data_IF_225331693517
#
_entry.id   IF_225331693517
#
_cell.length_a   1.000
_cell.length_b   1.000
_cell.length_c   1.000
_cell.angle_alpha   90.00
_cell.angle_beta   90.00
_cell.angle_gamma   90.00
#
_symmetry.space_group_name_H-M   'P 1'
#
loop_
_entity.id
_entity.type
_entity.pdbx_description
1 polymer ?
#
# COMPACT_ATOMS: atom_id res chain seq x y z
N UNK A 1 -14.55 -24.67 1.02
CA UNK A 1 -14.80 -24.19 0.14
C UNK A 1 -16.38 -25.39 -0.52
N UNK A 2 -17.80 -25.14 0.23
CA UNK A 2 -18.75 -26.31 -0.33
C UNK A 2 -19.26 -25.87 -1.91
N UNK A 3 -17.99 -27.41 -2.56
CA UNK A 3 -18.37 -27.34 -4.36
C UNK A 3 -19.95 -27.52 -4.53
N UNK A 4 -20.61 -27.69 -3.54
CA UNK A 4 -22.39 -28.42 -3.69
C UNK A 4 -23.30 -26.82 -3.15
N UNK A 5 -22.60 -25.85 -2.78
CA UNK A 5 -23.18 -24.57 -2.41
C UNK A 5 -24.31 -24.14 -3.58
N UNK A 6 -25.64 -23.99 -3.04
CA UNK A 6 -26.53 -23.38 -3.92
C UNK A 6 -27.09 -21.90 -3.79
N UNK A 7 -25.81 -21.01 -3.92
CA UNK A 7 -25.55 -19.94 -4.07
C UNK A 7 -24.10 -19.11 -4.44
N UNK A 8 -24.26 -18.38 -5.06
CA UNK A 8 -23.10 -17.47 -5.37
C UNK A 8 -22.59 -16.74 -4.53
N UNK A 9 -21.09 -16.85 -3.80
CA UNK A 9 -20.62 -16.54 -3.06
C UNK A 9 -20.41 -14.94 -3.32
N UNK A 10 -20.31 -14.52 -5.08
CA UNK A 10 -19.71 -13.42 -5.18
C UNK A 10 -20.91 -12.30 -5.08
N UNK A 11 -22.59 -12.54 -4.91
CA UNK A 11 -23.46 -12.01 -5.21
C UNK A 11 -23.99 -12.09 -3.37
N UNK A 12 -24.18 -13.48 -2.79
CA UNK A 12 -24.75 -13.36 -1.84
C UNK A 12 -23.90 -13.91 -0.37
N UNK A 13 -23.31 -13.10 0.15
CA UNK A 13 -22.47 -13.02 1.05
C UNK A 13 -23.21 -13.95 2.20
N UNK A 14 -22.49 -15.04 2.69
CA UNK A 14 -23.02 -15.91 3.99
C UNK A 14 -21.86 -15.90 5.11
N UNK A 15 -22.01 -15.29 6.05
CA UNK A 15 -21.31 -14.30 6.77
C UNK A 15 -21.63 -15.23 8.39
N UNK A 16 -20.68 -14.90 9.51
CA UNK A 16 -20.99 -15.30 10.96
C UNK A 16 -20.53 -13.99 11.97
N UNK A 17 -21.06 -12.73 11.20
CA UNK A 17 -20.30 -11.26 11.54
C UNK A 17 -21.19 -10.90 12.26
N UNK A 18 -21.19 -9.74 12.79
CA UNK A 18 -21.68 -8.55 13.28
C UNK A 18 -23.26 -8.01 12.39
N UNK A 19 -22.80 -8.02 11.09
CA UNK A 19 -23.91 -7.72 9.97
C UNK A 19 -23.56 -8.20 9.32
N UNK A 20 -25.17 -7.98 8.72
CA UNK A 20 -25.44 -9.15 7.20
C UNK A 20 -25.79 -8.32 5.94
N UNK A 21 -25.32 -8.78 4.70
CA UNK A 21 -25.54 -7.96 3.85
C UNK A 21 -27.06 -7.63 3.36
N UNK A 22 -27.33 -6.30 3.27
CA UNK A 22 -29.00 -6.68 2.78
C UNK A 22 -29.31 -6.15 1.49
N UNK A 23 -27.92 -5.40 1.32
CA UNK A 23 -28.19 -4.77 -0.52
C UNK A 23 -26.85 -5.04 -1.02
N UNK A 24 -26.51 -5.19 -2.26
CA UNK A 24 -25.16 -5.05 -3.54
C UNK A 24 -25.87 -4.34 -4.41
N UNK A 25 -24.62 -3.60 -4.89
CA UNK A 25 -24.60 -2.54 -6.36
C UNK A 25 -23.38 -2.66 -6.84
N UNK A 26 -23.65 -3.87 -7.14
CA UNK A 26 -21.85 -3.79 -7.94
C UNK A 26 -21.19 -2.26 -8.35
N UNK A 27 -19.98 -2.25 -7.99
CA UNK A 27 -19.16 -0.55 -8.87
C UNK A 27 -19.96 -0.06 -7.99
N UNK A 28 -20.58 -0.03 -7.04
CA UNK A 28 -21.35 1.25 -6.63
C UNK A 28 -21.88 1.31 -4.77
N UNK A 29 -21.92 0.33 -4.32
CA UNK A 29 -21.95 0.28 -2.71
C UNK A 29 -22.59 -1.27 -2.16
N UNK A 30 -21.95 -1.37 -0.73
CA UNK A 30 -23.14 -2.08 -0.01
C UNK A 30 -23.69 -1.96 1.19
N UNK A 31 -24.81 -2.15 1.44
CA UNK A 31 -25.43 -1.71 2.69
C UNK A 31 -25.60 -3.00 3.27
N UNK A 32 -25.30 -2.43 4.41
CA UNK A 32 -25.43 -3.79 5.88
C UNK A 32 -26.12 -3.33 6.54
N UNK A 33 -26.85 -4.57 7.32
CA UNK A 33 -27.89 -4.79 8.64
C UNK A 33 -27.09 -4.76 9.73
N UNK A 34 -27.74 -4.91 10.94
CA UNK A 34 -27.09 -5.32 11.99
C UNK A 34 -27.33 -6.94 12.25
N UNK A 35 -26.68 -7.71 12.29
CA UNK A 35 -27.38 -9.79 12.82
C UNK A 35 -27.53 -9.52 13.79
N UNK A 36 -28.96 -9.94 14.61
CA UNK A 36 -29.27 -9.60 15.54
C UNK A 36 -29.15 -11.51 15.86
N UNK A 37 -28.89 -11.98 15.13
CA UNK A 37 -28.59 -13.40 15.69
C UNK A 37 -26.65 -13.70 16.15
N UNK A 38 -26.32 -12.87 15.74
CA UNK A 38 -24.93 -12.34 16.21
C UNK A 38 -24.36 -12.24 17.45
N UNK A 39 -23.71 -14.15 17.89
CA UNK A 39 -23.19 -14.45 18.74
C UNK A 39 -22.31 -14.13 19.96
N UNK A 40 -20.95 -13.27 19.14
CA UNK A 40 -19.94 -12.57 19.55
C UNK A 40 -20.75 -11.76 20.50
N UNK A 41 -19.59 -11.28 21.45
CA UNK A 41 -19.31 -9.91 22.57
C UNK A 41 -19.69 -8.80 21.68
N UNK A 42 -19.07 -8.24 21.10
CA UNK A 42 -19.14 -6.91 20.09
C UNK A 42 -20.59 -6.83 19.51
N UNK A 43 -21.34 -6.38 19.70
CA UNK A 43 -22.67 -6.37 19.30
C UNK A 43 -22.35 -5.09 18.04
N UNK A 44 -23.54 -5.11 16.72
CA UNK A 44 -23.37 -4.22 15.89
C UNK A 44 -24.43 -3.08 16.75
N UNK A 45 -23.93 -1.90 16.62
CA UNK A 45 -23.78 -0.43 17.57
C UNK A 45 -24.80 0.49 16.22
N UNK A 46 -24.66 0.41 15.02
CA UNK A 46 -25.02 1.37 14.27
C UNK A 46 -26.03 0.25 13.37
N UNK A 47 -27.38 0.31 13.33
CA UNK A 47 -28.50 -0.71 12.84
C UNK A 47 -27.89 -0.65 11.20
N UNK A 48 -27.38 0.57 10.35
CA UNK A 48 -27.48 0.14 8.92
C UNK A 48 -26.14 0.77 8.63
N UNK A 49 -25.46 0.20 7.99
CA UNK A 49 -23.80 0.92 7.39
C UNK A 49 -23.78 0.81 6.09
N UNK A 50 -23.66 2.15 5.11
CA UNK A 50 -23.92 1.79 3.72
C UNK A 50 -22.00 2.38 3.27
N UNK A 51 -21.80 1.30 2.86
CA UNK A 51 -20.33 1.71 2.16
C UNK A 51 -20.41 1.88 0.59
N UNK A 52 -19.58 3.16 0.45
CA UNK A 52 -20.16 3.54 -1.15
C UNK A 52 -18.61 3.63 -1.69
N UNK A 53 -18.67 3.06 -2.92
CA UNK A 53 -17.42 3.16 -3.57
C UNK A 53 -17.42 4.34 -4.88
N UNK A 54 -16.12 5.08 -4.15
CA UNK A 54 -15.89 6.37 -5.19
C UNK A 54 -14.58 5.91 -6.00
N UNK A 55 -15.02 7.23 -6.63
CA UNK A 55 -13.83 6.97 -7.96
C UNK A 55 -12.27 7.16 -8.08
N UNK A 56 -12.44 7.83 -6.76
CA UNK A 56 -10.58 8.48 -6.39
C UNK A 56 -11.06 9.35 -5.62
N UNK A 57 -9.94 9.74 -4.99
CA UNK A 57 -9.66 10.11 -3.60
C UNK A 57 -10.17 11.47 -3.56
N UNK A 58 -10.01 12.50 -4.64
CA UNK A 58 -11.20 13.66 -4.41
C UNK A 58 -12.76 13.58 -4.08
N UNK A 59 -13.15 12.51 -5.18
CA UNK A 59 -14.67 12.22 -5.13
C UNK A 59 -14.75 11.84 -3.57
N UNK A 60 -13.80 11.22 -2.71
CA UNK A 60 -13.77 10.29 -1.11
C UNK A 60 -13.89 11.71 -0.33
N UNK A 61 -12.97 12.41 -0.51
CA UNK A 61 -12.71 14.23 0.12
C UNK A 61 -14.10 15.07 -0.18
N UNK A 62 -14.49 15.15 -0.85
CA UNK A 62 -15.57 15.95 -1.24
C UNK A 62 -16.80 14.74 -0.43
N UNK A 63 -16.94 14.12 -0.49
CA UNK A 63 -18.41 13.55 -0.06
C UNK A 63 -18.01 13.26 1.60
N UNK A 64 -16.86 13.69 1.80
CA UNK A 64 -17.35 13.53 3.82
C UNK A 64 -17.04 15.08 3.51
N UNK A 65 -16.70 16.20 3.17
CA UNK A 65 -17.17 17.41 2.90
C UNK A 65 -17.96 17.94 3.31
N UNK A 66 -18.97 17.27 2.53
CA UNK A 66 -20.87 17.23 2.01
C UNK A 66 -21.66 16.78 2.83
N UNK A 67 -20.84 16.29 3.52
CA UNK A 67 -21.79 14.94 4.66
C UNK A 67 -22.19 14.00 3.66
N UNK A 68 -22.00 13.76 2.50
CA UNK A 68 -22.64 12.26 2.02
C UNK A 68 -22.30 10.80 2.24
N UNK A 69 -21.01 11.15 3.49
CA UNK A 69 -20.37 10.48 4.08
C UNK A 69 -19.71 10.80 5.17
N UNK A 70 -20.02 9.38 6.30
CA UNK A 70 -19.66 10.05 7.84
C UNK A 70 -17.93 9.54 8.16
N UNK A 71 -18.02 8.45 7.49
CA UNK A 71 -16.20 8.00 7.68
C UNK A 71 -15.83 7.79 6.49
N UNK A 72 -14.23 8.50 6.02
CA UNK A 72 -13.66 7.74 5.03
C UNK A 72 -12.80 7.07 5.45
N UNK A 73 -12.08 5.80 4.54
CA UNK A 73 -11.17 5.23 5.08
C UNK A 73 -10.95 4.04 4.10
N UNK A 74 -9.81 3.15 3.60
CA UNK A 74 -7.99 4.52 3.84
C UNK A 74 -7.93 5.97 3.36
N UNK A 75 -7.22 6.49 4.44
CA UNK A 75 -6.94 7.58 3.59
C UNK A 75 -5.44 8.19 3.67
N UNK A 76 -4.65 8.49 2.94
CA UNK A 76 -3.29 8.85 2.52
C UNK A 76 -3.10 10.60 3.95
N UNK A 77 -2.13 10.21 4.17
CA UNK A 77 -2.06 11.60 5.27
C UNK A 77 -1.90 12.96 4.83
N UNK A 78 -1.66 13.02 3.28
CA UNK A 78 -1.63 13.98 2.75
C UNK A 78 -3.20 14.62 2.64
N UNK A 79 -4.01 13.62 2.39
CA UNK A 79 -5.16 13.74 2.02
C UNK A 79 -6.11 14.09 3.51
N UNK A 80 -6.02 13.46 4.45
CA UNK A 80 -6.29 13.76 5.71
C UNK A 80 -5.99 15.25 6.74
N UNK A 81 -4.74 15.68 5.93
CA UNK A 81 -4.41 17.40 6.55
C UNK A 81 -5.45 18.37 6.57
N UNK A 82 -5.90 18.29 5.90
CA UNK A 82 -7.32 19.52 5.64
C UNK A 82 -8.56 18.92 6.96
N UNK A 83 -8.83 17.90 7.15
CA UNK A 83 -9.67 17.53 8.47
C UNK A 83 -8.44 17.40 9.70
N UNK A 84 -7.88 17.06 9.46
CA UNK A 84 -7.10 17.43 11.30
C UNK A 84 -6.73 19.07 11.54
N UNK A 85 -6.87 19.78 10.68
CA UNK A 85 -6.84 21.23 10.81
C UNK A 85 -8.40 21.67 11.38
N UNK A 86 -9.23 21.23 10.87
CA UNK A 86 -10.46 21.46 11.35
C UNK A 86 -11.32 20.27 12.48
N UNK A 87 -10.56 20.18 13.30
CA UNK A 87 -10.55 19.77 14.52
C UNK A 87 -12.03 19.65 15.47
N UNK A 88 -13.03 20.47 15.43
CA UNK A 88 -14.13 20.57 15.61
C UNK A 88 -15.24 20.02 15.09
N UNK A 89 -14.85 19.73 13.49
CA UNK A 89 -16.04 18.82 12.94
C UNK A 89 -15.71 17.63 12.50
N UNK A 90 -14.04 17.41 12.15
CA UNK A 90 -13.29 15.85 12.38
C UNK A 90 -12.70 15.41 13.30
N UNK A 91 -12.79 13.91 13.34
CA UNK A 91 -11.74 13.55 14.04
C UNK A 91 -10.91 12.60 12.88
N UNK A 92 -9.64 12.36 13.07
CA UNK A 92 -8.64 12.01 12.59
C UNK A 92 -7.92 11.20 13.41
N UNK A 93 -7.76 9.48 12.94
CA UNK A 93 -7.30 8.68 13.74
C UNK A 93 -6.39 7.70 12.78
N UNK A 94 -5.39 7.90 12.69
CA UNK A 94 -4.45 6.71 12.46
C UNK A 94 -4.02 5.51 13.45
N UNK A 95 -3.88 4.69 12.53
CA UNK A 95 -3.63 3.54 13.67
C UNK A 95 -2.54 2.77 12.66
N UNK A 96 -1.50 1.85 13.09
CA UNK A 96 -0.92 1.01 13.02
C UNK A 96 -1.54 -0.36 11.98
N UNK A 97 -1.28 -0.34 10.73
CA UNK A 97 -1.90 -2.09 9.79
C UNK A 97 -0.76 -2.74 9.68
N UNK A 98 -1.11 -4.37 8.86
CA UNK A 98 -0.17 -4.66 8.50
C UNK A 98 0.41 -4.61 6.88
N UNK A 99 -0.55 -3.65 6.16
CA UNK A 99 -0.28 -3.70 4.76
C UNK A 99 1.02 -3.45 4.78
N UNK A 100 1.38 -3.42 3.46
CA UNK A 100 3.32 -3.26 3.09
C UNK A 100 3.46 -2.89 1.98
N UNK A 101 4.32 -2.25 1.81
CA UNK A 101 5.42 -2.15 0.52
C UNK A 101 5.90 -2.72 -0.22
N UNK A 102 6.08 -3.82 -0.86
CA UNK A 102 7.18 -4.32 -0.97
C UNK A 102 7.85 -4.27 -2.81
N UNK A 103 9.35 -4.25 -2.57
CA UNK A 103 9.88 -4.00 -4.12
C UNK A 103 10.24 -5.52 -4.31
N UNK A 104 9.34 -6.32 -5.18
CA UNK A 104 9.97 -7.60 -5.62
C UNK A 104 11.03 -7.82 -6.46
N UNK A 105 12.08 -8.28 -6.11
CA UNK A 105 13.33 -8.95 -7.49
C UNK A 105 12.91 -10.03 -8.06
N UNK A 106 13.15 -9.66 -9.75
CA UNK A 106 13.05 -11.14 -10.35
C UNK A 106 14.39 -11.39 -10.37
N UNK A 107 14.25 -12.94 -9.70
CA UNK A 107 15.87 -13.32 -9.23
C UNK A 107 16.15 -14.83 -10.42
N UNK A 108 14.93 -15.03 -10.95
CA UNK A 108 15.45 -16.11 -12.03
C UNK A 108 16.62 -16.00 -12.87
N UNK A 109 16.77 -17.42 -13.11
CA UNK A 109 18.28 -17.91 -13.85
C UNK A 109 18.20 -16.67 -15.32
N UNK A 110 19.42 -16.30 -15.60
CA UNK A 110 19.51 -14.94 -16.83
C UNK A 110 18.63 -13.77 -16.68
N UNK A 111 17.78 -13.79 -15.30
CA UNK A 111 18.04 -12.29 -14.90
C UNK A 111 19.00 -11.27 -14.36
N UNK A 112 19.25 -9.96 -15.10
CA UNK A 112 19.83 -9.13 -14.16
C UNK A 112 20.13 -9.05 -12.65
N UNK A 113 18.92 -9.30 -11.88
CA UNK A 113 18.66 -8.84 -10.82
C UNK A 113 18.85 -10.30 -9.96
N UNK A 114 19.48 -11.69 -10.77
CA UNK A 114 19.98 -12.76 -9.87
C UNK A 114 21.55 -12.29 -9.56
N UNK A 115 22.31 -11.00 -9.66
CA UNK A 115 23.24 -10.80 -8.98
C UNK A 115 23.11 -10.13 -8.12
N UNK A 116 23.66 -10.72 -6.47
CA UNK A 116 22.97 -10.69 -5.48
C UNK A 116 23.60 -8.86 -5.30
N UNK A 117 25.08 -8.53 -5.97
CA UNK A 117 25.55 -7.09 -5.64
C UNK A 117 24.73 -5.94 -5.87
N UNK A 118 23.68 -6.14 -7.23
CA UNK A 118 22.79 -5.59 -7.80
C UNK A 118 21.50 -5.14 -7.14
N UNK A 119 21.06 -6.47 -6.21
CA UNK A 119 19.83 -6.22 -5.07
C UNK A 119 20.33 -5.44 -3.95
N UNK A 120 21.51 -5.68 -3.53
CA UNK A 120 22.09 -5.15 -2.46
C UNK A 120 22.24 -3.89 -2.73
N UNK A 121 22.91 -3.31 -3.94
CA UNK A 121 23.24 -1.85 -4.43
C UNK A 121 21.70 -1.06 -3.94
N UNK A 122 20.55 -1.62 -4.42
CA UNK A 122 18.92 -0.83 -5.01
C UNK A 122 18.46 -1.03 -3.47
N UNK A 123 19.27 -1.32 -2.36
CA UNK A 123 18.86 -1.89 -0.97
C UNK A 123 19.42 -0.56 -0.57
N UNK A 124 20.78 -0.15 -0.77
CA UNK A 124 21.28 0.79 -0.10
C UNK A 124 21.22 2.43 -0.51
N UNK A 125 21.02 2.31 -2.04
CA UNK A 125 20.62 3.10 -2.96
C UNK A 125 19.10 4.03 -2.28
N UNK A 126 17.66 3.08 -1.76
CA UNK A 126 16.56 3.57 -1.16
C UNK A 126 16.64 4.78 -0.25
N UNK A 127 16.34 5.80 -0.09
CA UNK A 127 16.34 6.10 1.33
C UNK A 127 14.84 6.30 1.63
N UNK A 128 14.77 5.37 2.74
CA UNK A 128 13.13 5.30 2.92
C UNK A 128 12.65 6.23 3.70
N UNK A 129 13.44 7.26 4.07
CA UNK A 129 12.86 8.64 5.10
C UNK A 129 12.59 9.22 3.91
N UNK A 130 12.96 9.87 2.72
CA UNK A 130 12.29 10.26 1.71
C UNK A 130 10.87 9.74 1.15
N UNK A 131 11.36 7.89 0.98
CA UNK A 131 9.86 7.98 0.66
C UNK A 131 8.88 8.13 1.32
N UNK A 132 8.69 7.88 2.68
CA UNK A 132 7.97 7.89 3.93
C UNK A 132 7.24 9.04 3.51
N UNK A 133 8.43 10.56 3.87
CA UNK A 133 7.48 11.61 3.55
C UNK A 133 7.35 12.22 2.51
N UNK A 134 7.53 11.53 1.18
CA UNK A 134 6.55 11.91 0.24
C UNK A 134 5.30 11.07 0.22
N UNK A 135 5.18 10.24 1.13
CA UNK A 135 3.82 9.53 1.29
C UNK A 135 2.75 10.43 2.33
N UNK A 136 3.34 11.60 2.72
CA UNK A 136 2.90 11.95 4.24
C UNK A 136 3.35 12.00 5.49
N UNK A 137 4.47 10.73 5.62
CA UNK A 137 5.03 10.73 6.75
C UNK A 137 4.69 9.44 7.97
N UNK A 138 3.42 8.66 7.34
CA UNK A 138 2.76 7.79 8.45
C UNK A 138 3.17 6.92 8.45
N UNK A 139 3.62 5.98 7.37
CA UNK A 139 4.32 4.96 6.95
C UNK A 139 5.55 4.61 7.76
N UNK A 140 5.93 3.38 7.89
CA UNK A 140 7.20 2.86 8.59
C UNK A 140 8.12 2.05 8.01
N UNK A 141 9.23 2.48 8.38
CA UNK A 141 9.97 1.18 7.10
C UNK A 141 10.44 -0.05 7.96
N UNK A 142 10.36 -0.77 6.89
CA UNK A 142 10.70 -2.06 7.24
C UNK A 142 11.59 -2.72 6.80
N UNK A 143 12.40 -3.21 7.85
CA UNK A 143 13.45 -4.86 7.32
C UNK A 143 13.04 -5.85 6.26
N UNK A 144 12.00 -6.27 6.57
CA UNK A 144 12.00 -7.60 5.92
C UNK A 144 10.39 -7.66 5.71
N UNK A 145 9.96 -8.94 5.14
CA UNK A 145 8.56 -8.99 4.58
C UNK A 145 7.48 -8.86 5.92
N UNK A 146 7.76 -9.11 7.06
CA UNK A 146 6.70 -9.49 8.58
C UNK A 146 7.03 -7.82 8.85
N UNK A 147 5.59 -7.16 8.94
CA UNK A 147 5.26 -6.17 9.75
C UNK A 147 5.72 -6.11 11.30
N UNK A 148 5.72 -5.25 11.78
CA UNK A 148 5.87 -5.10 13.45
C UNK A 148 4.44 -5.64 14.49
N UNK A 149 3.41 -5.72 13.86
CA UNK A 149 2.62 -6.38 14.18
C UNK A 149 2.05 -7.88 14.41
N UNK A 150 3.06 -8.41 13.32
CA UNK A 150 2.90 -9.76 13.29
C UNK A 150 3.85 -10.44 14.00
N UNK A 151 3.39 -11.47 14.46
CA UNK A 151 4.49 -12.52 14.81
C UNK A 151 5.41 -12.87 14.21
N UNK A 152 7.03 -12.99 14.56
CA UNK A 152 7.93 -13.31 13.97
C UNK A 152 8.57 -11.89 13.37
N UNK A 153 8.03 -11.17 13.64
CA UNK A 153 8.60 -9.60 13.18
C UNK A 153 10.18 -9.55 14.02
N UNK A 154 11.13 -8.79 13.12
CA UNK A 154 12.42 -8.97 13.31
C UNK A 154 12.57 -7.27 12.82
N UNK A 155 12.99 -6.68 13.94
CA UNK A 155 13.80 -5.59 12.92
C UNK A 155 15.00 -5.27 12.57
N UNK A 156 15.10 -5.28 10.84
CA UNK A 156 16.62 -5.58 10.57
C UNK A 156 16.63 -4.43 9.67
N UNK A 157 15.82 -3.43 9.71
CA UNK A 157 15.92 -2.01 9.00
C UNK A 157 17.29 -1.09 9.01
N UNK A 158 18.17 -1.69 9.88
CA UNK A 158 19.83 -1.27 9.95
C UNK A 158 20.40 -2.17 8.52
N UNK A 159 20.19 -3.55 8.54
CA UNK A 159 20.60 -4.55 7.83
C UNK A 159 21.33 -3.92 6.46
N UNK A 160 20.72 -2.86 5.81
CA UNK A 160 20.84 -2.54 4.72
C UNK A 160 20.61 -0.60 4.86
N UNK A 161 21.68 0.12 5.57
CA UNK A 161 21.44 1.26 5.84
C UNK A 161 22.05 2.31 4.39
N UNK A 162 20.86 3.48 4.09
CA UNK A 162 20.94 3.82 3.11
C UNK A 162 22.65 4.87 2.61
N UNK A 163 22.99 4.03 2.28
CA UNK A 163 24.47 4.55 1.39
C UNK A 163 24.62 4.79 -0.14
N UNK A 164 24.47 5.82 -0.95
CA UNK A 164 24.55 5.86 -1.40
C UNK A 164 26.21 5.58 -2.50
N UNK A 165 27.33 5.85 -1.80
CA UNK A 165 28.44 5.66 -2.44
C UNK A 165 28.52 3.80 -2.26
N UNK A 166 28.24 3.34 -1.19
CA UNK A 166 28.39 1.72 -1.02
C UNK A 166 27.59 1.34 -2.27
N UNK A 167 26.12 1.40 -2.33
CA UNK A 167 25.01 1.25 -3.82
C UNK A 167 26.49 1.40 -4.57
N UNK A 168 27.26 2.54 -5.36
CA UNK A 168 27.99 3.07 -6.86
C UNK A 168 28.93 1.90 -6.72
N UNK A 169 29.60 1.58 -5.59
CA UNK A 169 30.59 1.02 -5.56
C UNK A 169 30.27 -0.61 -5.93
N UNK A 170 29.32 -0.76 -5.02
CA UNK A 170 28.47 -2.74 -5.35
C UNK A 170 28.16 -2.57 -7.17
N UNK A 171 27.93 -1.53 -7.95
CA UNK A 171 27.49 -1.24 -8.99
C UNK A 171 28.73 -1.64 -10.28
N UNK A 172 29.52 -0.70 -9.72
CA UNK A 172 30.66 -0.92 -10.68
C UNK A 172 31.24 -2.39 -9.85
N UNK A 173 31.36 -2.83 -8.89
CA UNK A 173 31.40 -4.17 -9.03
C UNK A 173 30.60 -5.23 -10.00
N UNK A 174 29.57 -4.67 -10.36
CA UNK A 174 28.75 -5.89 -11.16
C UNK A 174 29.24 -5.19 -12.40
N UNK A 175 29.81 -4.44 -13.07
CA UNK A 175 30.23 -4.17 -14.29
C UNK A 175 29.13 -2.69 -15.10
N UNK A 176 28.83 -2.15 -14.22
CA UNK A 176 27.94 -0.74 -14.21
C UNK A 176 28.19 0.44 -14.13
N UNK A 177 27.84 1.32 -15.05
CA UNK A 177 28.39 2.62 -14.70
C UNK A 177 27.96 3.72 -15.64
N UNK A 178 28.27 4.96 -15.57
CA UNK A 178 27.89 5.94 -16.67
C UNK A 178 27.39 5.82 -17.60
N UNK A 179 28.19 5.47 -18.41
CA UNK A 179 28.70 4.92 -19.51
C UNK A 179 27.59 4.17 -20.32
N UNK A 180 27.76 2.65 -19.04
CA UNK A 180 26.69 1.69 -19.02
C UNK A 180 25.89 1.01 -17.95
N UNK A 181 24.70 2.50 -17.95
CA UNK A 181 23.94 1.81 -17.14
C UNK A 181 23.38 0.62 -17.02
N UNK A 182 22.48 0.43 -16.08
CA UNK A 182 21.54 -1.04 -16.10
C UNK A 182 20.21 -0.36 -16.30
N UNK A 183 19.69 -1.07 -17.07
CA UNK A 183 18.24 -1.02 -17.60
C UNK A 183 17.40 -2.11 -16.96
N UNK A 184 17.08 -1.53 -16.28
CA UNK A 184 15.63 -1.71 -15.43
C UNK A 184 13.94 -1.43 -15.87
N UNK A 185 12.93 -2.23 -15.67
CA UNK A 185 11.80 -1.85 -15.71
C UNK A 185 10.95 -2.14 -14.26
N UNK A 186 10.58 -1.04 -13.56
CA UNK A 186 9.41 -1.33 -12.52
C UNK A 186 8.30 -1.53 -13.09
N UNK A 187 7.32 -2.52 -12.64
CA UNK A 187 5.71 -2.29 -12.99
C UNK A 187 4.74 -2.68 -11.69
N UNK A 188 4.08 -1.55 -11.58
CA UNK A 188 3.01 -1.62 -10.64
C UNK A 188 1.50 -1.37 -10.76
N UNK A 189 0.68 -1.34 -10.22
CA UNK A 189 -0.74 -1.04 -10.58
C UNK A 189 -1.14 0.77 -10.55
N UNK A 190 -1.91 0.87 -10.99
CA UNK A 190 -1.96 2.64 -10.96
C UNK A 190 -2.94 2.72 -9.36
N UNK A 191 -3.45 1.98 -8.67
CA UNK A 191 -3.69 2.34 -7.46
C UNK A 191 -2.64 2.47 -6.80
N UNK A 192 -1.40 2.71 -6.96
CA UNK A 192 -0.46 3.26 -5.60
C UNK A 192 0.02 4.23 -6.22
N UNK A 193 -0.64 5.13 -7.22
CA UNK A 193 0.00 6.46 -8.10
C UNK A 193 0.97 6.49 -8.80
N UNK A 194 1.54 7.97 -9.18
CA UNK A 194 2.62 7.53 -9.83
C UNK A 194 4.36 8.09 -9.55
N UNK A 195 3.94 8.87 -7.99
CA UNK A 195 4.90 9.49 -7.47
C UNK A 195 6.11 8.25 -6.69
N UNK A 196 5.41 7.49 -6.00
CA UNK A 196 6.65 6.06 -5.91
C UNK A 196 7.54 6.12 -6.95
N UNK A 197 7.11 5.47 -8.09
CA UNK A 197 7.96 5.31 -9.20
C UNK A 197 8.94 6.25 -10.01
N UNK A 198 8.49 7.94 -9.50
CA UNK A 198 8.93 8.93 -9.69
C UNK A 198 10.37 9.06 -8.80
N UNK A 199 10.33 9.07 -7.18
CA UNK A 199 11.02 9.10 -6.11
C UNK A 199 11.81 7.43 -6.65
N UNK A 200 11.63 6.26 -7.08
CA UNK A 200 12.56 5.37 -6.93
C UNK A 200 13.33 5.70 -7.96
N UNK A 201 12.97 6.31 -8.94
CA UNK A 201 14.07 6.90 -10.36
C UNK A 201 15.41 7.39 -10.31
N UNK A 202 14.84 9.17 -9.45
CA UNK A 202 15.51 10.01 -8.84
C UNK A 202 16.31 8.70 -7.78
N UNK A 203 15.92 8.19 -7.27
CA UNK A 203 17.05 7.92 -6.19
C UNK A 203 18.38 6.63 -6.48
N UNK A 204 17.80 5.92 -7.78
CA UNK A 204 18.17 4.76 -8.35
C UNK A 204 19.39 5.52 -9.51
N UNK A 205 19.09 6.44 -10.16
CA UNK A 205 19.55 7.17 -11.15
C UNK A 205 21.16 7.51 -10.74
N UNK A 206 21.82 7.83 -9.45
CA UNK A 206 22.73 8.24 -9.10
C UNK A 206 24.05 6.81 -9.26
N UNK A 207 23.39 5.42 -8.85
CA UNK A 207 23.97 4.59 -8.96
C UNK A 207 23.88 4.01 -9.97
N UNK A 208 24.08 4.82 -11.49
CA UNK A 208 24.08 3.75 -12.55
C UNK A 208 23.07 3.01 -13.19
N UNK A 209 21.93 3.37 -12.63
CA UNK A 209 20.22 2.64 -12.85
C UNK A 209 19.32 3.22 -13.55
N UNK A 210 19.33 3.16 -14.73
CA UNK A 210 17.81 3.82 -15.24
C UNK A 210 17.07 2.86 -15.18
N UNK A 211 15.82 3.47 -14.26
CA UNK A 211 15.00 3.14 -14.38
C UNK A 211 13.57 3.48 -15.28
N UNK A 212 12.97 2.43 -16.27
CA UNK A 212 11.67 2.97 -16.51
C UNK A 212 10.48 2.54 -15.89
N UNK A 213 9.49 3.18 -15.82
CA UNK A 213 8.43 2.81 -14.48
C UNK A 213 6.87 2.52 -15.86
N UNK A 214 6.42 1.76 -15.15
CA UNK A 214 5.47 1.11 -16.34
C UNK A 214 4.23 0.77 -14.95
N UNK A 215 3.07 1.85 -15.22
CA UNK A 215 1.84 1.41 -14.52
C UNK A 215 0.89 0.47 -15.22
N UNK A 216 0.17 -0.20 -14.67
CA UNK A 216 -0.51 -1.01 -15.55
C UNK A 216 -1.67 -0.87 -14.43
N UNK A 217 -3.38 -0.74 -15.09
CA UNK A 217 -4.26 -1.21 -14.49
C UNK A 217 -4.12 -2.42 -13.45
N UNK A 218 -4.86 -2.07 -12.54
CA UNK A 218 -5.37 -3.38 -11.09
C UNK A 218 -6.19 -4.32 -11.46
#
# INVERSE_FOLDING_TARGET
FDKDAKYDLKTQAVGSGPYTVAKFVENSSITLKANEKYWGKNKAKTPTVVVKYLADDNAAVNALKSGDVQVLAPITENLAEPFKSDSAKYTVKAGNGTDKFVLGFNNASGSKLADKRIRQAIRYAINHKELIASRGGADKALGGPIPSLDPGYEDLTNLYPYDQNKAKSLMAEAGYSTDKPLQLTLTYANIYGTELGDQLRSQLKPIDIDLKVNVVEF
#
